data_IF_372889753483
#
_entry.id   IF_372889753483
#
_cell.length_a   1.000
_cell.length_b   1.000
_cell.length_c   1.000
_cell.angle_alpha   90.00
_cell.angle_beta   90.00
_cell.angle_gamma   90.00
#
_symmetry.space_group_name_H-M   'P 1'
#
loop_
_entity.id
_entity.type
_entity.pdbx_description
1 polymer ?
#
# COMPACT_ATOMS: atom_id res chain seq x y z
N UNK A 1 -35.61 -52.01 -28.52
CA UNK A 1 -34.58 -51.65 -28.13
C UNK A 1 -35.24 -50.11 -27.62
N UNK A 2 -34.90 -49.71 -26.13
CA UNK A 2 -35.11 -48.49 -25.48
C UNK A 2 -34.09 -47.51 -26.39
N UNK A 3 -34.83 -46.47 -26.20
CA UNK A 3 -33.18 -45.16 -26.41
C UNK A 3 -32.95 -44.88 -24.99
N UNK A 4 -31.55 -44.89 -25.03
CA UNK A 4 -30.89 -44.12 -23.74
C UNK A 4 -31.13 -42.83 -24.14
N UNK A 5 -30.92 -41.96 -23.11
CA UNK A 5 -31.31 -40.72 -22.71
C UNK A 5 -30.08 -39.94 -22.83
N UNK A 6 -30.20 -38.64 -23.55
CA UNK A 6 -29.02 -37.85 -23.84
C UNK A 6 -28.21 -37.11 -21.89
N UNK A 7 -26.82 -37.28 -22.37
CA UNK A 7 -25.95 -36.77 -21.52
C UNK A 7 -26.26 -36.01 -20.45
N UNK A 8 -27.01 -34.81 -21.11
CA UNK A 8 -27.82 -33.73 -20.62
C UNK A 8 -28.72 -33.75 -19.26
N UNK A 9 -29.60 -34.98 -19.92
CA UNK A 9 -30.92 -35.14 -18.90
C UNK A 9 -30.13 -35.89 -17.70
N UNK A 10 -28.93 -36.64 -18.03
CA UNK A 10 -28.89 -37.40 -16.91
C UNK A 10 -27.92 -36.50 -15.69
N UNK A 11 -27.31 -35.47 -16.09
CA UNK A 11 -26.35 -34.56 -15.30
C UNK A 11 -27.54 -33.72 -14.26
N UNK A 12 -28.36 -33.90 -15.27
CA UNK A 12 -29.65 -33.28 -14.00
C UNK A 12 -30.32 -33.79 -13.30
N UNK A 13 -30.31 -34.85 -13.43
CA UNK A 13 -30.90 -36.28 -12.50
C UNK A 13 -29.87 -36.16 -11.21
N UNK A 14 -28.39 -35.97 -11.53
CA UNK A 14 -27.62 -36.54 -10.54
C UNK A 14 -27.40 -35.16 -9.55
N UNK A 15 -27.89 -34.14 -9.74
CA UNK A 15 -27.47 -32.81 -9.21
C UNK A 15 -29.20 -32.53 -8.23
N UNK A 16 -30.13 -33.24 -8.60
CA UNK A 16 -31.59 -33.06 -7.70
C UNK A 16 -31.24 -34.12 -6.56
N UNK A 17 -30.52 -35.61 -6.89
CA UNK A 17 -30.32 -36.68 -5.49
C UNK A 17 -29.30 -35.61 -4.81
N UNK A 18 -28.12 -35.11 -4.70
CA UNK A 18 -27.30 -34.80 -3.64
C UNK A 18 -27.58 -33.67 -3.09
N UNK A 19 -28.67 -32.78 -3.54
CA UNK A 19 -29.75 -31.85 -2.95
C UNK A 19 -30.26 -32.43 -2.00
N UNK A 20 -30.95 -33.47 -2.18
CA UNK A 20 -31.98 -34.46 -0.65
C UNK A 20 -31.09 -35.13 0.39
N UNK A 21 -30.03 -35.05 -0.27
CA UNK A 21 -29.47 -35.94 0.93
C UNK A 21 -28.34 -34.85 2.36
N UNK A 22 -28.48 -33.58 1.82
CA UNK A 22 -28.11 -32.88 2.45
C UNK A 22 -29.27 -31.92 3.90
N UNK A 23 -30.18 -32.60 3.56
CA UNK A 23 -31.51 -31.81 4.43
C UNK A 23 -31.99 -32.31 5.77
N UNK A 24 -31.29 -33.39 6.46
CA UNK A 24 -31.76 -33.86 7.53
C UNK A 24 -30.24 -34.57 8.46
N UNK A 25 -30.66 -33.45 9.33
CA UNK A 25 -29.39 -34.25 10.14
C UNK A 25 -29.95 -32.84 11.85
N UNK A 26 -31.05 -33.53 12.28
CA UNK A 26 -31.31 -32.96 13.48
C UNK A 26 -30.52 -33.42 15.03
N UNK A 27 -29.26 -32.94 15.23
CA UNK A 27 -28.63 -32.82 16.06
C UNK A 27 -29.61 -32.91 17.78
N UNK A 28 -29.24 -33.71 18.85
CA UNK A 28 -30.07 -33.91 20.08
C UNK A 28 -29.42 -32.63 21.21
N UNK A 29 -30.51 -32.34 21.99
CA UNK A 29 -30.66 -31.32 23.18
C UNK A 29 -29.66 -32.10 23.96
N UNK A 30 -28.59 -31.49 24.79
CA UNK A 30 -28.69 -30.90 25.91
C UNK A 30 -28.33 -32.36 26.84
N UNK A 31 -26.68 -32.10 27.38
CA UNK A 31 -26.20 -32.03 28.71
C UNK A 31 -25.50 -31.47 29.23
N UNK A 32 -25.82 -30.44 30.41
CA UNK A 32 -24.75 -29.72 31.07
C UNK A 32 -23.66 -30.87 32.00
N UNK A 33 -22.62 -30.18 31.51
CA UNK A 33 -21.70 -30.93 32.58
C UNK A 33 -20.67 -29.83 33.34
N UNK A 34 -20.29 -29.90 34.16
CA UNK A 34 -19.95 -28.89 35.26
C UNK A 34 -18.21 -28.18 34.85
N UNK A 35 -18.24 -27.34 35.72
CA UNK A 35 -17.18 -26.08 35.75
C UNK A 35 -16.42 -27.05 36.69
N UNK A 36 -14.95 -27.81 36.43
CA UNK A 36 -14.85 -27.52 37.52
C UNK A 36 -13.06 -26.53 37.11
N UNK A 37 -12.54 -25.83 38.42
CA UNK A 37 -11.31 -24.76 38.07
C UNK A 37 -10.58 -25.51 39.51
N UNK A 38 -9.36 -25.75 38.62
CA UNK A 38 -8.01 -25.91 39.32
C UNK A 38 -6.57 -25.49 38.94
N UNK A 39 -5.63 -24.82 39.53
CA UNK A 39 -5.41 -23.55 40.11
C UNK A 39 -4.09 -23.14 40.17
N UNK A 40 -4.32 -21.58 39.85
CA UNK A 40 -2.80 -21.41 39.56
C UNK A 40 -1.68 -20.74 40.32
N UNK A 41 -0.40 -21.28 40.56
CA UNK A 41 0.64 -20.66 41.83
C UNK A 41 1.50 -21.42 42.06
N UNK A 42 2.80 -21.50 41.53
CA UNK A 42 4.10 -21.25 42.47
C UNK A 42 5.22 -20.89 41.45
N UNK A 43 5.89 -19.69 41.01
CA UNK A 43 6.23 -19.08 42.54
C UNK A 43 7.80 -19.81 42.43
N UNK A 44 8.91 -19.35 42.08
CA UNK A 44 9.91 -18.62 42.48
C UNK A 44 11.03 -17.55 41.65
N UNK A 45 11.35 -16.96 42.50
CA UNK A 45 12.22 -15.62 42.32
C UNK A 45 13.82 -15.70 42.65
N UNK A 46 14.48 -15.12 42.22
CA UNK A 46 15.84 -14.48 42.75
C UNK A 46 16.93 -15.41 42.02
N UNK A 47 17.73 -14.63 41.03
CA UNK A 47 19.51 -14.76 41.38
C UNK A 47 19.45 -13.00 40.93
N UNK A 48 20.32 -12.34 42.17
CA UNK A 48 20.62 -10.90 41.69
C UNK A 48 22.49 -11.45 41.47
N UNK A 49 23.24 -10.60 40.55
CA UNK A 49 23.86 -10.02 41.03
C UNK A 49 24.22 -8.58 40.18
N UNK A 50 25.32 -7.86 41.53
CA UNK A 50 26.10 -6.82 41.25
C UNK A 50 26.93 -6.34 41.18
N UNK A 51 27.40 -5.18 40.58
CA UNK A 51 28.53 -4.60 40.00
C UNK A 51 28.96 -4.27 38.72
N UNK A 52 29.04 -3.03 38.72
CA UNK A 52 29.41 -1.72 38.86
C UNK A 52 29.43 -0.73 38.51
N UNK A 53 28.87 0.72 39.34
CA UNK A 53 29.01 2.08 38.74
C UNK A 53 30.60 2.28 37.73
N UNK A 54 30.95 3.42 36.66
CA UNK A 54 31.54 4.60 37.02
C UNK A 54 31.04 5.47 35.98
N UNK A 55 30.59 6.74 35.93
CA UNK A 55 30.10 7.99 34.89
C UNK A 55 31.24 8.42 34.34
N UNK A 56 30.27 9.95 33.47
CA UNK A 56 31.14 10.42 32.26
C UNK A 56 31.51 11.44 32.16
N UNK A 57 33.03 11.93 31.64
CA UNK A 57 33.70 13.05 31.87
C UNK A 57 33.09 14.39 30.84
N UNK A 58 33.00 15.45 31.81
CA UNK A 58 32.50 16.80 31.60
C UNK A 58 33.21 17.22 30.02
N UNK A 59 32.35 19.05 30.28
CA UNK A 59 32.61 19.99 29.46
C UNK A 59 34.28 20.34 29.30
N UNK A 60 34.81 20.91 28.52
CA UNK A 60 35.77 22.36 28.12
C UNK A 60 35.31 22.90 27.56
N UNK A 61 34.86 23.76 27.75
CA UNK A 61 35.56 25.17 27.29
C UNK A 61 36.57 25.51 26.84
N UNK A 62 36.86 26.26 25.94
CA UNK A 62 37.72 27.19 25.97
C UNK A 62 38.03 28.56 24.70
N UNK A 63 37.92 29.78 25.46
CA UNK A 63 37.62 30.83 24.48
C UNK A 63 39.00 31.61 24.77
N UNK A 64 39.57 32.25 23.58
CA UNK A 64 40.53 33.53 24.01
C UNK A 64 40.41 33.70 22.35
N UNK A 65 40.14 35.38 22.23
CA UNK A 65 40.84 36.17 22.18
C UNK A 65 41.38 36.70 20.83
N UNK A 66 41.05 38.08 19.93
CA UNK A 66 40.71 39.57 20.85
C UNK A 66 40.89 40.15 19.31
N UNK A 67 39.81 40.60 18.67
CA UNK A 67 40.08 42.22 18.64
C UNK A 67 40.13 43.24 17.73
N UNK A 68 39.60 44.19 17.43
CA UNK A 68 40.19 45.65 17.30
C UNK A 68 39.61 45.69 15.09
N UNK A 69 38.74 46.43 14.60
CA UNK A 69 38.51 47.69 15.69
C UNK A 69 37.83 48.59 14.90
N UNK A 70 36.37 49.52 14.89
CA UNK A 70 36.15 50.42 14.10
C UNK A 70 36.67 51.74 14.23
N UNK A 71 36.53 52.56 13.81
CA UNK A 71 35.18 53.39 13.51
C UNK A 71 35.12 54.52 12.34
N UNK A 72 33.88 54.64 12.06
CA UNK A 72 33.57 56.29 11.32
C UNK A 72 33.79 57.24 10.39
N UNK A 73 32.80 57.32 9.28
CA UNK A 73 33.02 58.66 8.52
C UNK A 73 31.91 58.76 7.57
N UNK A 74 30.80 59.44 7.92
CA UNK A 74 30.19 59.73 6.43
C UNK A 74 30.45 61.18 6.14
N UNK A 75 29.25 62.06 5.73
CA UNK A 75 28.59 62.12 3.96
C UNK A 75 28.75 63.34 3.37
N UNK A 76 28.77 63.40 1.86
CA UNK A 76 28.07 64.18 1.31
C UNK A 76 28.33 64.47 -0.21
N UNK A 77 27.68 64.90 -1.28
CA UNK A 77 26.90 65.25 -1.39
C UNK A 77 26.84 65.80 -3.49
N UNK A 78 25.42 65.12 -4.22
CA UNK A 78 25.03 66.52 -5.24
C UNK A 78 26.08 65.76 -6.42
N UNK A 79 24.64 66.07 -7.63
CA UNK A 79 24.79 66.62 -9.06
C UNK A 79 23.82 66.24 -10.15
N UNK A 80 22.27 66.47 -9.98
CA UNK A 80 21.77 66.91 -10.82
C UNK A 80 22.55 66.50 -12.81
N UNK A 81 20.57 66.67 -12.98
CA UNK A 81 20.10 66.70 -14.38
C UNK A 81 18.77 66.33 -14.75
N UNK A 82 17.84 67.50 -14.74
CA UNK A 82 16.90 67.41 -15.27
C UNK A 82 16.72 67.98 -16.36
N UNK A 83 15.39 66.92 -17.29
CA UNK A 83 14.98 67.18 -18.53
C UNK A 83 13.85 66.95 -18.67
N UNK A 84 12.64 67.82 -19.18
CA UNK A 84 11.40 67.69 -19.13
C UNK A 84 11.22 67.11 -20.53
N UNK A 85 9.87 66.34 -20.70
CA UNK A 85 9.08 66.12 -22.03
C UNK A 85 8.07 65.74 -22.02
N UNK A 86 6.62 66.65 -21.71
CA UNK A 86 5.41 66.26 -21.41
C UNK A 86 4.63 65.56 -22.45
N UNK A 87 3.87 65.08 -22.61
CA UNK A 87 2.77 64.63 -23.38
C UNK A 87 1.85 63.11 -23.20
N UNK A 88 0.17 63.76 -23.30
CA UNK A 88 -0.94 62.79 -23.43
C UNK A 88 -1.34 61.92 -22.52
N UNK A 89 -2.30 62.12 -21.95
CA UNK A 89 -2.97 61.25 -21.00
C UNK A 89 -3.49 60.44 -21.48
N UNK A 90 -3.55 58.82 -20.66
CA UNK A 90 -4.20 57.52 -21.04
C UNK A 90 -4.96 57.96 -19.59
N UNK A 91 -6.72 57.65 -19.58
CA UNK A 91 -6.86 57.48 -18.26
C UNK A 91 -7.69 56.43 -18.48
N UNK A 92 -6.62 55.32 -18.58
CA UNK A 92 -6.83 53.80 -18.52
C UNK A 92 -7.83 53.40 -17.42
N UNK A 93 -8.78 52.93 -17.96
CA UNK A 93 -9.55 52.34 -16.58
C UNK A 93 -9.41 51.89 -15.94
N UNK A 94 -9.13 52.23 -14.23
CA UNK A 94 -9.08 50.82 -13.30
C UNK A 94 -9.77 50.10 -13.69
N UNK A 95 -9.64 48.85 -13.70
CA UNK A 95 -9.76 47.48 -14.13
C UNK A 95 -10.27 47.00 -12.54
N UNK A 96 -11.57 47.43 -12.75
CA UNK A 96 -11.64 46.62 -10.72
C UNK A 96 -11.92 45.10 -10.95
N UNK A 97 -10.49 44.97 -10.29
CA UNK A 97 -10.38 43.64 -9.58
C UNK A 97 -11.81 43.43 -8.59
N UNK A 98 -12.63 42.45 -9.83
CA UNK A 98 -13.44 41.70 -8.88
C UNK A 98 -13.00 40.70 -7.42
N UNK A 99 -12.89 41.61 -6.59
CA UNK A 99 -12.42 40.70 -5.26
C UNK A 99 -13.47 39.22 -5.31
N UNK A 100 -13.62 38.38 -6.07
CA UNK A 100 -14.38 37.66 -5.64
C UNK A 100 -14.06 37.19 -4.30
N UNK A 101 -15.06 37.71 -3.60
CA UNK A 101 -14.98 37.37 -1.83
C UNK A 101 -14.83 36.58 -0.86
N UNK A 102 -14.48 34.98 -2.19
CA UNK A 102 -13.90 33.72 -1.59
C UNK A 102 -12.48 33.38 -1.21
N UNK A 103 -12.38 33.20 0.14
CA UNK A 103 -11.02 32.81 -0.04
C UNK A 103 -11.06 31.45 -0.36
N UNK A 104 -10.22 31.55 -0.86
CA UNK A 104 -9.24 30.24 -1.75
C UNK A 104 -9.19 29.20 -0.63
N UNK A 105 -9.48 28.22 -0.32
CA UNK A 105 -9.13 27.41 0.45
C UNK A 105 -8.33 26.03 0.26
N UNK A 106 -6.64 25.76 0.02
CA UNK A 106 -6.48 24.48 -1.45
C UNK A 106 -6.55 23.65 -0.03
N UNK A 107 -6.73 22.50 -1.18
CA UNK A 107 -6.59 20.74 -0.66
C UNK A 107 -5.09 20.53 -0.16
N UNK A 108 -4.43 20.33 0.40
CA UNK A 108 -3.04 19.48 1.16
C UNK A 108 -3.06 18.05 1.17
N UNK A 109 -2.86 17.57 -0.30
CA UNK A 109 -3.15 16.14 -0.25
C UNK A 109 -1.68 15.38 0.86
N UNK A 110 -2.08 14.75 1.52
CA UNK A 110 -0.93 14.23 2.70
C UNK A 110 -0.78 13.32 1.82
N UNK A 111 0.35 11.97 2.98
CA UNK A 111 0.71 10.54 2.79
C UNK A 111 -0.74 9.99 3.96
N UNK A 112 -0.52 8.83 3.23
CA UNK A 112 -1.96 7.76 4.16
C UNK A 112 -0.78 6.24 4.73
N UNK A 113 -0.59 6.71 5.98
CA UNK A 113 0.02 5.56 6.27
C UNK A 113 -0.51 5.09 8.02
N UNK A 114 -0.97 4.12 8.08
CA UNK A 114 -1.47 3.53 9.09
C UNK A 114 -3.23 3.41 9.36
N UNK A 115 -3.86 3.48 8.05
CA UNK A 115 -4.96 4.53 8.11
C UNK A 115 -4.88 5.53 8.75
N UNK A 116 -4.32 6.74 8.42
CA UNK A 116 -4.25 7.76 9.27
C UNK A 116 -3.30 8.85 7.68
N UNK A 117 -3.71 10.15 7.81
CA UNK A 117 -3.28 10.74 7.40
C UNK A 117 -2.33 12.26 7.76
N UNK A 118 -1.19 11.36 7.78
CA UNK A 118 -0.36 12.45 8.32
C UNK A 118 0.58 12.99 7.35
N UNK A 119 1.13 14.56 7.69
CA UNK A 119 1.96 15.00 7.01
C UNK A 119 3.63 14.20 6.67
N UNK A 120 4.40 14.68 6.10
CA UNK A 120 5.77 13.90 5.53
C UNK A 120 6.67 14.62 6.76
N UNK A 121 7.36 13.73 7.46
CA UNK A 121 8.24 14.12 8.57
C UNK A 121 8.94 14.81 8.45
N UNK A 122 9.75 15.15 6.88
CA UNK A 122 10.15 16.40 6.65
C UNK A 122 9.89 17.46 6.40
N UNK A 123 7.95 17.59 6.68
CA UNK A 123 7.07 18.37 6.11
C UNK A 123 7.35 19.37 4.93
N UNK A 124 8.58 19.00 4.50
CA UNK A 124 8.07 19.14 2.39
C UNK A 124 6.90 18.63 1.80
N UNK A 125 7.02 19.56 0.57
CA UNK A 125 5.83 19.70 -0.06
C UNK A 125 6.19 19.87 -1.17
N UNK A 126 5.23 19.45 -2.31
CA UNK A 126 5.91 19.99 -3.69
C UNK A 126 4.18 20.03 -4.25
N UNK A 127 4.08 21.06 -5.32
CA UNK A 127 3.06 21.24 -6.30
C UNK A 127 2.70 20.25 -7.38
N UNK A 128 1.50 20.39 -7.61
CA UNK A 128 1.04 19.52 -8.52
C UNK A 128 -0.50 20.21 -8.77
N UNK A 129 -0.31 20.97 -9.96
CA UNK A 129 -1.91 21.31 -10.67
C UNK A 129 -2.24 22.30 -9.15
N UNK A 130 -1.41 23.06 -9.22
CA UNK A 130 -1.56 24.11 -7.39
C UNK A 130 -2.22 23.90 -6.37
N UNK A 131 -2.28 22.64 -5.86
CA UNK A 131 -2.20 21.51 -4.74
C UNK A 131 -1.18 21.47 -4.61
N UNK A 132 -1.05 21.36 -3.06
CA UNK A 132 0.23 20.94 -2.42
C UNK A 132 0.05 19.47 -2.25
N UNK A 133 1.13 18.82 -2.67
CA UNK A 133 1.35 17.48 -2.29
C UNK A 133 1.93 17.36 -1.21
N UNK A 134 2.73 16.44 -0.26
CA UNK A 134 3.31 16.35 0.68
C UNK A 134 4.47 15.32 -0.31
N UNK A 135 5.79 15.54 0.30
CA UNK A 135 6.93 15.00 -0.45
C UNK A 135 7.74 13.63 0.69
N UNK A 136 7.34 12.34 0.45
CA UNK A 136 7.65 11.55 1.41
C UNK A 136 9.68 11.75 1.71
N UNK A 137 9.98 11.44 2.50
CA UNK A 137 11.14 11.17 3.10
C UNK A 137 11.49 9.66 3.34
N UNK A 138 12.74 9.52 3.68
CA UNK A 138 13.02 8.36 3.74
C UNK A 138 12.45 7.90 5.57
N UNK A 139 12.18 8.70 6.29
CA UNK A 139 11.66 8.15 7.57
C UNK A 139 9.76 7.95 7.20
N UNK A 140 9.27 8.64 6.67
CA UNK A 140 7.91 7.69 6.40
C UNK A 140 8.01 6.43 5.48
N UNK A 141 9.21 6.72 4.52
CA UNK A 141 9.10 5.16 4.09
C UNK A 141 9.29 4.07 5.26
N UNK A 142 10.06 4.63 6.10
CA UNK A 142 10.04 3.29 7.37
C UNK A 142 9.02 3.45 8.28
N UNK A 143 8.18 4.62 8.34
CA UNK A 143 7.11 4.35 9.61
C UNK A 143 5.93 3.63 8.72
N UNK A 144 6.12 3.63 7.38
CA UNK A 144 4.78 3.02 6.53
C UNK A 144 5.04 1.40 6.54
N UNK A 145 6.83 1.12 6.34
CA UNK A 145 6.75 -0.24 6.51
C UNK A 145 6.70 -0.25 7.73
N UNK A 146 6.81 -0.09 8.82
CA UNK A 146 6.34 -0.65 10.51
C UNK A 146 4.92 -0.88 10.95
N UNK A 147 4.59 0.39 10.04
CA UNK A 147 2.57 0.14 9.39
C UNK A 147 2.00 -1.28 9.30
N UNK A 148 2.67 -1.36 7.70
CA UNK A 148 2.60 -2.32 7.39
C UNK A 148 3.18 -3.68 8.03
N UNK A 149 4.16 -3.74 8.73
CA UNK A 149 4.37 -4.98 9.08
C UNK A 149 3.32 -5.52 10.38
N UNK A 150 3.19 -4.21 10.95
CA UNK A 150 2.00 -4.51 12.37
C UNK A 150 0.89 -5.24 11.94
N UNK A 151 0.32 -4.75 10.59
CA UNK A 151 -0.88 -5.07 10.22
C UNK A 151 -0.54 -6.71 9.26
N UNK A 152 0.25 -6.85 8.90
CA UNK A 152 0.38 -7.95 8.07
C UNK A 152 -0.09 -9.39 8.65
N UNK A 153 0.30 -9.81 9.65
CA UNK A 153 0.14 -11.19 10.48
C UNK A 153 -1.79 -10.95 10.57
N UNK A 154 -2.57 -10.40 11.26
CA UNK A 154 -3.65 -10.20 11.03
C UNK A 154 -4.52 -10.00 10.06
N UNK A 155 -3.76 -9.06 9.01
CA UNK A 155 -4.53 -9.04 7.61
C UNK A 155 -4.29 -10.57 6.59
N UNK A 156 -3.14 -10.94 7.03
CA UNK A 156 -2.87 -12.64 6.25
C UNK A 156 -3.76 -13.84 6.75
N UNK A 157 -4.05 -13.76 8.41
CA UNK A 157 -4.93 -14.66 9.17
C UNK A 157 -6.44 -14.04 9.00
N UNK A 158 -6.50 -13.32 8.31
CA UNK A 158 -8.05 -13.05 7.92
C UNK A 158 -8.69 -14.41 7.00
N UNK A 159 -9.40 -14.68 6.81
CA UNK A 159 -9.89 -15.49 6.10
C UNK A 159 -10.10 -14.33 4.63
N UNK A 160 -10.02 -15.76 3.62
CA UNK A 160 -9.97 -15.24 2.11
C UNK A 160 -11.33 -14.60 1.95
N UNK A 161 -12.41 -15.16 2.39
CA UNK A 161 -13.90 -14.11 1.51
C UNK A 161 -13.89 -12.45 2.86
N UNK A 162 -13.66 -12.71 4.11
CA UNK A 162 -12.91 -11.38 4.20
C UNK A 162 -12.28 -10.57 3.53
N UNK A 163 -11.52 -10.75 2.86
CA UNK A 163 -10.37 -10.23 2.26
C UNK A 163 -11.33 -9.36 0.63
N UNK A 164 -11.97 -10.53 0.21
CA UNK A 164 -12.65 -10.13 -0.45
C UNK A 164 -14.09 -9.86 -0.87
N UNK A 165 -14.47 -9.47 0.39
CA UNK A 165 -15.67 -8.75 1.27
C UNK A 165 -14.87 -7.63 0.88
N UNK A 166 -13.62 -7.21 1.75
CA UNK A 166 -13.06 -5.66 1.97
C UNK A 166 -12.83 -4.76 0.31
N UNK A 167 -12.22 -5.67 -0.12
CA UNK A 167 -11.81 -5.63 -1.65
C UNK A 167 -13.11 -4.88 -2.42
N UNK A 168 -14.36 -6.20 -3.07
CA UNK A 168 -15.48 -5.67 -3.13
C UNK A 168 -16.25 -4.18 -2.13
N UNK A 169 -16.12 -3.67 -1.31
CA UNK A 169 -16.16 -2.94 -0.54
C UNK A 169 -15.23 -1.50 -1.34
N UNK A 170 -14.26 -1.69 -1.25
CA UNK A 170 -13.03 -0.73 -2.08
C UNK A 170 -13.83 -0.22 -3.66
N UNK A 171 -14.17 -1.03 -3.86
CA UNK A 171 -15.00 -1.36 -5.26
C UNK A 171 -15.99 -0.39 -5.31
N UNK A 172 -17.01 -0.35 -4.61
CA UNK A 172 -18.49 0.48 -4.45
C UNK A 172 -18.14 1.58 -3.61
N UNK A 173 -16.87 2.10 -2.86
CA UNK A 173 -16.74 3.32 -2.87
C UNK A 173 -15.92 4.33 -3.23
N UNK A 174 -15.21 3.48 -4.63
CA UNK A 174 -14.60 4.16 -5.69
C UNK A 174 -15.49 4.12 -6.95
N UNK A 175 -16.54 3.50 -6.97
CA UNK A 175 -18.02 4.09 -7.79
C UNK A 175 -18.21 5.02 -7.04
N UNK A 176 -19.41 4.93 -5.71
CA UNK A 176 -19.91 5.71 -5.46
C UNK A 176 -19.04 7.25 -5.64
N UNK A 177 -17.88 7.32 -5.61
CA UNK A 177 -17.10 8.94 -5.62
C UNK A 177 -16.17 9.11 -6.74
N UNK A 178 -17.17 8.39 -8.05
CA UNK A 178 -16.85 8.34 -9.43
C UNK A 178 -16.46 9.93 -9.85
N UNK A 179 -17.21 10.86 -9.42
CA UNK A 179 -17.06 12.28 -9.65
C UNK A 179 -15.87 13.24 -9.07
N UNK A 180 -15.53 12.46 -7.84
CA UNK A 180 -14.23 12.83 -7.82
C UNK A 180 -12.59 12.80 -8.78
N UNK A 181 -12.56 10.95 -9.28
CA UNK A 181 -11.87 10.91 -9.62
C UNK A 181 -11.73 11.13 -11.01
N UNK A 182 -13.00 11.80 -11.90
CA UNK A 182 -13.57 12.41 -12.86
C UNK A 182 -12.73 13.61 -13.13
N UNK A 183 -13.18 14.13 -12.10
CA UNK A 183 -12.39 15.56 -11.56
C UNK A 183 -11.02 15.85 -11.65
N UNK A 184 -10.00 14.72 -11.32
CA UNK A 184 -9.06 14.39 -10.84
C UNK A 184 -8.03 13.91 -12.80
N UNK A 185 -9.28 14.06 -13.50
CA UNK A 185 -8.42 13.81 -14.84
C UNK A 185 -8.55 12.08 -15.15
N UNK A 186 -8.72 11.19 -14.30
CA UNK A 186 -9.06 9.81 -14.60
C UNK A 186 -9.98 9.86 -15.80
N UNK A 187 -9.87 8.88 -17.15
CA UNK A 187 -10.96 8.67 -17.90
C UNK A 187 -12.20 7.79 -17.49
N UNK A 188 -13.16 8.08 -17.85
CA UNK A 188 -14.38 7.49 -17.86
C UNK A 188 -14.27 5.77 -17.98
N UNK A 189 -13.78 5.73 -18.78
CA UNK A 189 -13.22 3.68 -19.10
C UNK A 189 -12.20 3.76 -18.58
N UNK A 190 -11.17 4.17 -18.11
CA UNK A 190 -10.60 3.76 -16.98
C UNK A 190 -10.68 3.66 -15.63
N UNK A 191 -11.59 4.38 -15.19
CA UNK A 191 -12.03 4.50 -14.06
C UNK A 191 -13.02 3.24 -13.76
N UNK A 192 -13.60 2.77 -14.85
CA UNK A 192 -14.89 1.77 -15.26
C UNK A 192 -14.31 0.64 -15.20
N UNK A 193 -12.79 0.46 -16.04
CA UNK A 193 -11.75 -0.83 -16.16
C UNK A 193 -11.06 -1.26 -14.40
N UNK A 194 -10.84 -0.09 -13.65
CA UNK A 194 -10.57 -0.23 -12.31
C UNK A 194 -10.92 -0.59 -11.23
N UNK A 195 -12.43 -0.02 -11.24
CA UNK A 195 -13.64 -0.59 -10.54
C UNK A 195 -13.67 -2.32 -10.60
N UNK A 196 -14.07 -2.63 -12.25
CA UNK A 196 -13.73 -4.09 -12.26
C UNK A 196 -12.96 -4.79 -11.88
N UNK A 197 -11.61 -4.11 -11.84
CA UNK A 197 -10.15 -4.91 -11.84
C UNK A 197 -10.35 -5.07 -9.72
N UNK A 198 -11.09 -3.98 -9.10
CA UNK A 198 -11.06 -4.53 -7.74
C UNK A 198 -12.16 -5.81 -7.52
N UNK A 199 -13.25 -5.25 -8.26
CA UNK A 199 -14.26 -6.98 -8.62
C UNK A 199 -13.56 -8.30 -8.84
N UNK A 200 -12.74 -8.32 -10.16
CA UNK A 200 -11.95 -9.16 -9.78
C UNK A 200 -11.48 -10.05 -9.61
N UNK A 201 -10.39 -8.81 -8.75
CA UNK A 201 -9.59 -9.32 -7.52
C UNK A 201 -10.60 -9.77 -6.30
N UNK A 202 -11.46 -9.32 -5.93
CA UNK A 202 -12.17 -9.72 -5.02
C UNK A 202 -12.94 -11.28 -5.12
N UNK A 203 -13.62 -11.42 -6.22
CA UNK A 203 -13.45 -12.70 -6.82
C UNK A 203 -12.28 -13.88 -6.66
N UNK A 204 -10.96 -13.26 -6.67
CA UNK A 204 -9.99 -14.37 -6.76
C UNK A 204 -9.89 -14.62 -5.75
N UNK A 205 -10.19 -13.90 -4.10
CA UNK A 205 -9.46 -14.48 -2.71
C UNK A 205 -9.76 -15.52 -2.11
N UNK A 206 -10.79 -16.49 -2.32
CA UNK A 206 -11.08 -17.82 -2.06
C UNK A 206 -10.71 -18.71 -3.06
N UNK A 207 -10.05 -18.63 -3.81
CA UNK A 207 -9.74 -19.27 -5.06
C UNK A 207 -8.53 -19.47 -5.22
N UNK A 208 -7.67 -18.58 -4.93
CA UNK A 208 -5.68 -18.95 -5.61
C UNK A 208 -5.17 -20.28 -4.98
N UNK A 209 -5.89 -20.71 -3.97
CA UNK A 209 -5.41 -21.67 -3.26
C UNK A 209 -5.73 -22.92 -3.78
N UNK A 210 -7.09 -22.75 -4.22
CA UNK A 210 -7.12 -24.29 -5.11
C UNK A 210 -6.83 -24.30 -6.89
N UNK A 211 -6.34 -23.14 -7.20
CA UNK A 211 -5.39 -23.16 -7.99
C UNK A 211 -4.15 -23.16 -8.88
N UNK A 212 -3.17 -22.40 -7.40
CA UNK A 212 -1.72 -22.31 -7.48
C UNK A 212 -1.38 -23.18 -6.30
N UNK A 213 -2.32 -23.44 -5.36
CA UNK A 213 -2.02 -24.71 -4.09
C UNK A 213 -1.91 -26.36 -4.83
N UNK A 214 -1.41 -27.51 -4.37
CA UNK A 214 -1.49 -28.85 -4.98
C UNK A 214 -1.02 -29.91 -3.83
N UNK A 215 -2.07 -31.12 -4.06
CA UNK A 215 -1.60 -31.71 -3.23
C UNK A 215 -0.64 -33.10 -4.06
N UNK A 216 0.65 -33.37 -3.22
CA UNK A 216 1.86 -33.65 -3.91
C UNK A 216 1.75 -35.11 -3.59
N UNK A 217 1.18 -36.08 -4.54
CA UNK A 217 2.12 -37.47 -4.65
C UNK A 217 3.81 -38.04 -4.24
N UNK A 218 3.13 -38.93 -3.15
CA UNK A 218 4.57 -38.70 -2.58
C UNK A 218 4.60 -40.44 -2.14
N UNK A 219 5.95 -41.24 -2.40
CA UNK A 219 6.25 -42.43 -2.01
C UNK A 219 6.73 -42.54 -0.69
N UNK A 220 5.60 -42.40 0.20
CA UNK A 220 5.73 -42.55 1.62
C UNK A 220 4.03 -42.47 2.16
N UNK A 221 4.31 -42.95 3.94
CA UNK A 221 3.08 -42.45 4.17
C UNK A 221 2.73 -41.11 4.79
N UNK A 222 2.38 -40.07 3.80
CA UNK A 222 2.52 -38.63 3.92
C UNK A 222 1.13 -38.14 3.05
N UNK A 223 0.43 -37.33 3.23
CA UNK A 223 -0.12 -36.35 2.70
C UNK A 223 0.48 -34.89 2.84
N UNK A 224 1.03 -35.24 1.46
CA UNK A 224 1.91 -33.43 1.17
C UNK A 224 1.26 -32.77 0.31
N UNK A 225 1.40 -31.55 1.27
CA UNK A 225 0.17 -30.80 0.14
C UNK A 225 0.92 -29.07 0.47
N UNK A 226 1.02 -28.47 -0.68
CA UNK A 226 1.70 -27.18 -1.56
C UNK A 226 0.39 -26.08 -1.17
N UNK A 227 0.49 -25.08 -0.06
CA UNK A 227 -0.59 -23.90 -0.40
C UNK A 227 0.58 -22.82 -0.29
N UNK A 228 -0.12 -21.70 -1.05
CA UNK A 228 0.47 -20.74 -1.37
C UNK A 228 0.24 -19.41 0.02
N UNK A 229 1.13 -18.88 0.26
CA UNK A 229 1.23 -18.36 1.70
C UNK A 229 1.68 -16.41 1.12
N UNK A 230 1.42 -15.56 1.68
CA UNK A 230 1.55 -13.89 1.03
C UNK A 230 3.18 -14.02 1.85
N UNK A 231 4.04 -13.48 1.31
CA UNK A 231 5.38 -13.24 0.85
C UNK A 231 5.85 -11.96 2.33
N UNK A 232 5.04 -10.94 2.02
CA UNK A 232 4.58 -10.22 3.62
C UNK A 232 4.15 -8.89 3.30
N UNK A 233 5.17 -7.79 3.79
CA UNK A 233 5.05 -6.54 3.25
C UNK A 233 5.61 -6.70 1.58
N UNK A 234 5.21 -5.75 1.07
CA UNK A 234 5.76 -5.40 -0.52
C UNK A 234 5.91 -3.94 -0.53
N UNK A 235 6.71 -3.88 -1.15
CA UNK A 235 7.31 -2.23 -1.38
C UNK A 235 7.01 -2.00 -3.08
N UNK A 236 6.25 -0.96 -3.21
CA UNK A 236 5.47 -1.05 -4.43
C UNK A 236 6.11 0.17 -5.50
N UNK A 237 6.35 0.54 -6.32
CA UNK A 237 6.75 1.76 -7.11
C UNK A 237 5.33 1.66 -8.48
N UNK A 238 4.64 3.01 -7.88
CA UNK A 238 3.16 2.67 -8.80
C UNK A 238 3.35 3.02 -10.07
N UNK A 239 3.13 2.21 -11.46
CA UNK A 239 2.11 3.48 -12.75
C UNK A 239 1.68 4.46 -12.52
N UNK A 240 1.58 5.21 -13.72
CA UNK A 240 0.94 6.85 -13.36
C UNK A 240 -0.84 6.14 -13.68
N UNK A 241 -0.68 5.75 -14.18
CA UNK A 241 -2.42 5.36 -14.64
C UNK A 241 -3.21 5.01 -13.29
N UNK A 242 -4.24 5.10 -13.06
CA UNK A 242 -5.33 4.64 -11.89
C UNK A 242 -5.34 3.59 -12.04
N UNK A 243 -5.66 2.74 -13.34
CA UNK A 243 -6.15 1.47 -13.30
C UNK A 243 -4.38 0.70 -13.06
N UNK A 244 -3.21 0.85 -13.76
CA UNK A 244 -2.08 0.58 -12.68
C UNK A 244 -1.60 0.59 -11.78
N UNK A 245 -1.86 1.87 -10.69
CA UNK A 245 -1.99 1.97 -9.28
C UNK A 245 -3.04 0.49 -8.88
N UNK A 246 -4.08 0.24 -9.06
CA UNK A 246 -5.33 -0.44 -8.91
C UNK A 246 -4.54 -1.71 -9.01
N UNK A 247 -3.86 -2.53 -10.22
CA UNK A 247 -3.25 -3.43 -10.64
C UNK A 247 -2.22 -3.93 -10.07
N UNK A 248 -1.76 -3.16 -9.18
CA UNK A 248 -0.11 -3.34 -8.43
C UNK A 248 -0.93 -3.60 -6.88
N UNK A 249 -1.90 -2.60 -6.31
CA UNK A 249 -2.19 -2.74 -5.33
C UNK A 249 -3.24 -3.83 -4.82
N UNK A 250 -4.23 -4.60 -5.47
CA UNK A 250 -5.35 -5.00 -5.42
C UNK A 250 -4.91 -6.92 -5.28
N UNK A 251 -3.74 -7.37 -6.18
CA UNK A 251 -2.91 -8.69 -6.26
C UNK A 251 -2.53 -8.87 -4.94
N UNK A 252 -1.82 -7.81 -4.63
CA UNK A 252 -0.59 -7.69 -3.26
C UNK A 252 -1.98 -7.85 -2.20
N UNK A 253 -2.76 -7.11 -1.91
CA UNK A 253 -3.49 -7.16 -0.57
C UNK A 253 -4.57 -8.19 -0.69
N UNK A 254 -4.95 -8.76 -2.18
CA UNK A 254 -6.05 -10.13 -1.97
C UNK A 254 -5.33 -11.44 -1.54
N UNK A 255 -4.04 -11.14 -1.39
CA UNK A 255 -3.29 -12.59 -1.10
C UNK A 255 -3.16 -12.53 0.28
N UNK A 256 -2.74 -11.29 0.78
CA UNK A 256 -2.88 -10.95 2.61
C UNK A 256 -1.38 -10.59 2.82
N UNK A 257 -1.02 -10.06 1.38
CA UNK A 257 0.03 -9.14 1.82
C UNK A 257 -0.32 -7.46 2.18
N UNK A 258 0.48 -6.82 3.00
CA UNK A 258 0.35 -5.81 3.12
C UNK A 258 1.11 -4.78 2.07
N UNK A 259 0.86 -3.69 1.35
CA UNK A 259 1.84 -2.65 0.44
C UNK A 259 1.96 -1.50 1.47
N UNK A 260 3.59 -1.14 0.38
CA UNK A 260 4.09 0.31 0.96
C UNK A 260 3.94 0.77 -0.41
N UNK A 261 3.63 1.83 -0.90
CA UNK A 261 3.38 2.59 -2.45
C UNK A 261 3.88 3.11 -3.06
N UNK A 262 4.89 3.75 -3.47
CA UNK A 262 5.41 5.16 -4.02
C UNK A 262 4.19 5.43 -5.64
N UNK A 263 3.24 6.46 -5.27
CA UNK A 263 2.61 6.66 -5.97
C UNK A 263 2.99 7.67 -6.83
N UNK A 264 3.00 7.73 -8.17
CA UNK A 264 3.12 8.57 -9.03
C UNK A 264 1.67 9.40 -9.48
N UNK A 265 0.81 8.92 -9.57
CA UNK A 265 -0.52 10.71 -9.79
C UNK A 265 -0.69 10.89 -8.24
N UNK A 266 -0.27 11.88 -7.49
CA UNK A 266 -0.13 11.83 -5.99
C UNK A 266 -1.96 12.37 -5.57
N UNK A 267 -2.58 13.13 -6.68
CA UNK A 267 -3.85 13.39 -6.18
C UNK A 267 -4.84 12.39 -6.63
N UNK A 268 -4.78 11.23 -6.89
CA UNK A 268 -5.79 10.50 -7.59
C UNK A 268 -5.41 9.40 -6.76
N UNK A 269 -3.77 9.01 -6.08
CA UNK A 269 -3.80 7.91 -5.08
C UNK A 269 -3.85 8.47 -3.69
N UNK A 270 -4.23 9.98 -3.47
CA UNK A 270 -4.12 9.87 -1.80
C UNK A 270 -6.58 10.33 -2.01
N UNK A 271 -6.56 10.28 -3.00
CA UNK A 271 -8.30 10.45 -3.25
C UNK A 271 -8.47 8.64 -3.22
N UNK A 272 -7.87 7.90 -3.75
CA UNK A 272 -7.97 6.72 -3.70
C UNK A 272 -7.72 6.19 -2.16
N UNK A 273 -7.02 6.62 -1.29
CA UNK A 273 -6.37 6.61 0.31
C UNK A 273 -7.86 6.70 0.77
N UNK A 274 -8.67 8.26 0.94
CA UNK A 274 -9.99 8.37 1.36
C UNK A 274 -10.79 6.91 1.39
N UNK A 275 -11.20 6.76 -0.35
CA UNK A 275 -11.71 5.20 -0.32
C UNK A 275 -11.43 4.42 0.63
N UNK A 276 -9.82 4.00 0.65
CA UNK A 276 -9.76 2.96 1.20
C UNK A 276 -9.79 2.73 3.41
N UNK A 277 -9.66 4.41 3.39
CA UNK A 277 -10.04 4.78 4.86
C UNK A 277 -11.66 4.75 5.38
N UNK A 278 -12.43 4.40 3.63
CA UNK A 278 -14.02 4.31 4.09
C UNK A 278 -14.55 3.24 4.09
N UNK A 279 -13.76 1.85 3.65
CA UNK A 279 -13.63 0.89 2.96
C UNK A 279 -13.24 -0.13 4.30
N UNK A 280 -13.63 0.12 5.19
CA UNK A 280 -12.86 -0.83 5.80
C UNK A 280 -11.71 -1.93 5.72
N UNK A 281 -10.51 -1.23 5.34
CA UNK A 281 -9.25 -2.07 5.14
C UNK A 281 -9.00 -1.33 6.90
N UNK A 282 -7.90 -2.46 7.36
CA UNK A 282 -7.42 -2.40 8.53
C UNK A 282 -6.28 -1.69 8.27
N UNK A 283 -5.75 -0.39 9.35
CA UNK A 283 -4.76 0.88 9.17
C UNK A 283 -3.70 -0.20 9.31
N UNK A 284 -2.86 0.21 8.23
CA UNK A 284 -1.75 -0.17 7.58
C UNK A 284 -0.97 -1.18 6.39
N UNK A 285 -2.74 -1.57 6.25
CA UNK A 285 -2.64 -2.98 4.82
C UNK A 285 -2.20 -2.37 3.64
N UNK A 286 -2.44 -1.12 3.11
CA UNK A 286 -2.07 -0.40 2.28
C UNK A 286 -1.65 1.03 2.61
N UNK A 287 -0.56 1.57 2.44
CA UNK A 287 -0.03 2.86 2.68
C UNK A 287 0.55 3.03 1.30
N UNK A 288 0.15 4.47 1.52
CA UNK A 288 0.85 5.29 -0.07
C UNK A 288 1.55 6.95 0.40
N UNK A 289 2.73 6.38 -0.47
CA UNK A 289 3.66 7.94 -0.15
C UNK A 289 3.53 8.58 -1.40
N UNK A 290 3.45 9.41 -0.99
CA UNK A 290 3.67 10.78 -1.87
C UNK A 290 4.83 11.34 -2.75
N UNK A 291 5.56 11.70 -3.54
CA UNK A 291 6.62 12.19 -4.35
C UNK A 291 7.64 11.54 -5.24
N UNK A 292 8.85 11.47 -5.55
CA UNK A 292 10.38 11.15 -6.50
C UNK A 292 10.36 9.64 -5.94
N UNK A 293 10.08 8.94 -7.07
CA UNK A 293 10.54 6.89 -6.61
C UNK A 293 12.01 6.63 -6.33
N UNK A 294 12.38 8.15 -7.20
CA UNK A 294 14.50 7.59 -7.46
C UNK A 294 14.49 8.25 -5.53
N UNK A 295 13.86 8.90 -5.06
CA UNK A 295 14.25 9.39 -3.71
C UNK A 295 13.87 8.70 -2.77
N UNK A 296 12.45 7.65 -3.17
CA UNK A 296 12.10 6.79 -1.60
C UNK A 296 12.30 5.15 -2.14
N UNK A 297 12.35 4.75 -3.03
CA UNK A 297 12.23 3.74 -3.80
C UNK A 297 13.62 2.84 -3.03
N UNK A 298 14.60 3.10 -3.25
CA UNK A 298 16.06 3.02 -2.89
C UNK A 298 16.18 2.57 -1.20
N UNK A 299 15.45 3.33 -0.72
CA UNK A 299 15.12 2.67 0.97
C UNK A 299 13.98 1.72 1.26
N UNK A 300 12.88 1.26 0.17
CA UNK A 300 12.31 0.48 0.55
C UNK A 300 13.28 -0.45 0.07
N UNK A 301 13.90 -0.58 -0.90
CA UNK A 301 14.84 -1.49 -1.55
C UNK A 301 15.74 -2.57 -0.48
N UNK A 302 15.90 -1.80 -0.36
CA UNK A 302 17.14 -2.08 1.12
C UNK A 302 16.82 -2.01 2.06
N UNK A 303 15.43 -2.45 2.38
CA UNK A 303 14.84 -2.42 3.44
C UNK A 303 15.04 -3.92 3.89
N UNK A 304 15.18 -4.37 5.56
CA UNK A 304 15.24 -5.69 5.87
C UNK A 304 13.77 -6.07 6.37
N UNK A 305 13.00 -5.52 6.63
CA UNK A 305 11.46 -5.61 6.91
C UNK A 305 10.49 -5.84 5.62
N UNK A 306 10.88 -5.91 4.57
CA UNK A 306 10.34 -5.42 2.78
C UNK A 306 10.94 -6.86 2.51
N UNK A 307 9.60 -8.00 1.70
CA UNK A 307 9.95 -9.32 2.02
C UNK A 307 9.82 -8.94 0.39
N UNK A 308 9.26 -8.18 -0.63
CA UNK A 308 9.48 -8.26 -1.75
C UNK A 308 9.06 -6.81 -2.16
N UNK A 309 9.65 -6.17 -3.98
CA UNK A 309 9.65 -5.12 -4.74
C UNK A 309 8.73 -5.39 -5.45
N UNK A 310 7.46 -4.53 -6.27
CA UNK A 310 7.16 -4.45 -7.37
C UNK A 310 7.48 -3.24 -8.23
N UNK A 311 8.23 -3.58 -9.17
CA UNK A 311 8.65 -2.41 -9.58
C UNK A 311 8.01 -2.38 -10.91
N UNK A 312 7.06 -2.67 -11.30
CA UNK A 312 5.92 -2.48 -12.76
C UNK A 312 6.42 -0.91 -12.50
N UNK A 313 5.94 -0.23 -11.73
CA UNK A 313 5.96 1.36 -12.29
C UNK A 313 7.53 2.03 -12.57
N UNK A 314 8.09 1.43 -12.49
CA UNK A 314 9.89 2.09 -12.63
C UNK A 314 9.86 2.30 -14.03
N UNK A 315 9.91 3.68 -14.77
CA UNK A 315 9.99 3.75 -16.11
C UNK A 315 11.61 3.70 -16.34
N UNK A 316 12.48 3.98 -15.61
CA UNK A 316 14.02 4.14 -15.70
C UNK A 316 14.39 3.04 -15.51
N UNK A 317 15.38 2.14 -16.73
CA UNK A 317 15.72 0.78 -16.67
C UNK A 317 17.08 0.76 -15.78
N UNK A 318 17.82 1.99 -15.68
CA UNK A 318 18.97 2.21 -14.77
C UNK A 318 18.25 2.21 -12.95
N UNK A 319 17.33 3.04 -12.70
CA UNK A 319 16.98 2.81 -11.49
C UNK A 319 16.38 1.65 -11.28
N UNK A 320 15.27 0.61 -12.42
CA UNK A 320 15.43 -0.69 -11.80
C UNK A 320 16.21 -1.34 -11.59
N UNK A 321 17.67 -1.68 -12.22
CA UNK A 321 18.56 -2.06 -12.22
C UNK A 321 19.42 -2.01 -10.60
N UNK A 322 19.25 -0.76 -10.07
CA UNK A 322 19.72 0.00 -8.62
C UNK A 322 18.60 -0.54 -7.58
N UNK A 323 17.46 -0.26 -7.97
CA UNK A 323 16.67 -1.27 -6.74
C UNK A 323 16.81 -2.24 -6.81
N UNK A 324 17.12 -3.42 -7.84
CA UNK A 324 17.36 -4.61 -7.91
C UNK A 324 18.56 -4.91 -7.37
N UNK A 325 19.59 -4.29 -7.51
CA UNK A 325 21.00 -4.57 -6.77
C UNK A 325 20.95 -4.15 -5.33
N UNK A 326 20.22 -3.44 -4.80
CA UNK A 326 19.48 -2.65 -3.22
C UNK A 326 18.29 -3.96 -2.82
N UNK A 327 17.80 -4.40 -3.63
CA UNK A 327 16.92 -5.83 -2.89
C UNK A 327 17.80 -7.36 -3.28
N UNK A 328 19.12 -7.54 -3.58
CA UNK A 328 19.89 -7.94 -3.32
C UNK A 328 20.18 -8.60 -1.85
N UNK A 329 20.08 -6.80 -1.21
CA UNK A 329 21.45 -7.43 0.23
C UNK A 329 20.35 -8.27 1.16
N UNK A 330 18.97 -8.56 1.35
CA UNK A 330 18.21 -9.43 1.96
C UNK A 330 17.98 -10.89 0.79
N UNK A 331 18.13 -10.60 -0.15
CA UNK A 331 17.37 -11.62 -1.09
C UNK A 331 15.98 -11.20 -1.26
N UNK A 332 15.29 -10.34 -0.84
CA UNK A 332 13.65 -10.34 -1.04
C UNK A 332 13.96 -10.75 -2.82
N UNK A 333 12.01 -11.09 -2.80
CA UNK A 333 11.58 -11.37 -4.32
C UNK A 333 11.54 -9.70 -5.07
N UNK A 334 11.90 -9.86 -6.03
CA UNK A 334 11.74 -8.42 -7.11
C UNK A 334 10.74 -8.82 -8.25
N UNK A 335 9.73 -8.22 -8.54
CA UNK A 335 8.59 -8.17 -9.93
C UNK A 335 9.48 -7.22 -10.55
N UNK A 336 9.65 -7.62 -11.70
CA UNK A 336 10.64 -6.40 -12.65
C UNK A 336 9.93 -5.70 -13.15
N UNK A 337 10.31 -4.25 -13.68
CA UNK A 337 9.43 -3.74 -14.74
C UNK A 337 9.31 -4.61 -15.60
N UNK A 338 7.98 -3.81 -16.74
CA UNK A 338 7.31 -5.17 -18.00
C UNK A 338 8.74 -4.17 -19.28
N UNK A 339 9.08 -4.89 -19.83
CA UNK A 339 10.08 -4.78 -21.21
C UNK A 339 9.12 -3.63 -21.92
N UNK A 340 7.80 -3.59 -22.42
CA UNK A 340 6.92 -2.27 -22.57
C UNK A 340 6.04 -1.85 -21.69
N UNK A 341 4.96 -0.95 -22.24
CA UNK A 341 4.45 0.02 -20.97
C UNK A 341 3.01 -1.57 -21.18
N UNK A 342 3.07 -2.27 -20.30
CA UNK A 342 2.04 -2.98 -19.95
C UNK A 342 1.00 -2.26 -20.01
N UNK A 343 -0.41 -3.07 -20.95
CA UNK A 343 -1.63 -2.72 -21.07
C UNK A 343 -2.08 -3.37 -20.24
N UNK A 344 -2.53 -2.64 -19.16
CA UNK A 344 -3.27 -2.64 -17.95
C UNK A 344 -5.19 -3.06 -18.28
N UNK A 345 -5.59 -2.41 -19.38
CA UNK A 345 -6.86 -3.09 -19.97
C UNK A 345 -7.46 -4.72 -20.48
N UNK A 346 -5.87 -5.37 -20.58
CA UNK A 346 -6.10 -6.36 -21.10
C UNK A 346 -6.47 -7.68 -19.59
N UNK A 347 -6.53 -8.88 -19.60
CA UNK A 347 -6.93 -9.63 -18.43
C UNK A 347 -5.44 -10.14 -17.49
N UNK A 348 -5.57 -9.29 -16.42
CA UNK A 348 -4.33 -9.70 -15.18
C UNK A 348 -3.94 -10.85 -15.34
N UNK A 349 -4.85 -11.72 -16.18
CA UNK A 349 -4.20 -13.06 -15.08
C UNK A 349 -4.21 -13.29 -13.55
N UNK A 350 -2.74 -14.60 -13.47
CA UNK A 350 -3.13 -14.99 -12.08
C UNK A 350 -1.50 -14.62 -11.86
N UNK A 351 -0.53 -13.73 -12.88
CA UNK A 351 1.07 -13.52 -12.41
C UNK A 351 1.27 -12.41 -11.48
N UNK A 352 0.41 -11.16 -11.05
CA UNK A 352 0.70 -10.20 -10.21
C UNK A 352 0.23 -10.85 -8.94
N UNK A 353 -1.37 -11.57 -8.48
CA UNK A 353 -1.02 -12.35 -6.92
C UNK A 353 0.16 -13.60 -6.82
N UNK A 354 0.02 -14.49 -7.97
CA UNK A 354 1.31 -15.69 -7.52
C UNK A 354 2.59 -15.19 -7.28
N UNK A 355 3.22 -13.82 -7.97
CA UNK A 355 4.59 -12.89 -8.30
C UNK A 355 4.92 -12.92 -6.97
N UNK A 356 3.58 -12.64 -5.32
CA UNK A 356 3.88 -11.93 -4.26
C UNK A 356 3.42 -12.91 -3.36
N UNK A 357 3.27 -14.05 -4.07
CA UNK A 357 3.46 -15.74 -2.78
C UNK A 357 4.37 -16.27 -2.66
N UNK A 358 4.63 -17.26 -1.63
CA UNK A 358 5.20 -18.25 -1.62
C UNK A 358 4.89 -19.28 -1.31
N UNK A 359 5.46 -20.49 -2.09
CA UNK A 359 4.59 -21.89 -1.34
C UNK A 359 4.99 -22.71 -0.04
N UNK A 360 4.61 -22.97 0.69
CA UNK A 360 4.48 -23.52 1.85
C UNK A 360 3.91 -25.16 1.69
N UNK A 361 4.89 -26.10 2.18
CA UNK A 361 4.82 -27.89 1.51
C UNK A 361 5.18 -28.26 2.99
N UNK A 362 3.26 -28.78 3.48
CA UNK A 362 3.10 -29.51 5.05
C UNK A 362 3.23 -30.75 4.57
N UNK A 363 3.85 -31.49 5.23
CA UNK A 363 3.99 -33.25 5.21
C UNK A 363 3.03 -33.61 6.51
N UNK A 364 2.03 -34.04 6.69
CA UNK A 364 1.05 -34.81 7.75
C UNK A 364 1.25 -36.42 7.35
N UNK A 365 1.80 -36.91 8.05
CA UNK A 365 1.77 -38.51 8.28
C UNK A 365 0.43 -38.90 8.33
N UNK A 366 -0.13 -40.34 7.32
CA UNK A 366 -1.10 -40.61 6.87
C UNK A 366 -0.97 -41.95 7.21
N UNK A 367 -2.41 -42.37 8.02
CA UNK A 367 -2.32 -44.20 8.25
C UNK A 367 -2.86 -45.02 6.95
N UNK A 368 -2.66 -45.89 6.91
CA UNK A 368 -3.16 -46.87 5.64
C UNK A 368 -4.27 -47.54 5.86
#
# INVERSE_FOLDING_TARGET
MPKSPSPAKAAVAKAAAVAKAAGSAKGPTGAKRDRQASPAKSGREAARAQGDLVPPPAEGSSASSSAGGDPVGGPATAGSGRATSAAAGDRGASGAVVRSGRLAVRKTYKLYIGGAFPRSESGRTYLVDGDNVALASRKDARDAVVAARKAQPKWAGATAYNRGQVLYRIAEMVEARRDEFLALGVAAGELDAAVDRWVWYAGWSDKIAQVHGSANPVAGPYFNISAPEPTGVVGVVAPASFLGLISVIAPAVVTGNTVVVLAAAPQVAVTLAEVLATSDVPGGVVNILTGHAAETAPWLASHDDVNALDLTGVADPALATELERAAAGNLKRVVRPPADTPDFTADPGLHPMTALLETKTVWHPKGF
#
